data_IF_437564775042
#
_entry.id   IF_437564775042
#
_cell.length_a   1.000
_cell.length_b   1.000
_cell.length_c   1.000
_cell.angle_alpha   90.00
_cell.angle_beta   90.00
_cell.angle_gamma   90.00
#
_symmetry.space_group_name_H-M   'P 1'
#
loop_
_entity.id
_entity.type
_entity.pdbx_description
1 polymer ?
#
# COMPACT_ATOMS: atom_id res chain seq x y z
N UNK A 1 14.21 -0.03 -18.67
CA UNK A 1 13.25 1.06 -18.42
C UNK A 1 12.83 1.09 -17.09
N UNK A 2 12.36 2.66 -16.20
CA UNK A 2 12.09 2.11 -15.27
C UNK A 2 10.72 3.66 -15.46
N UNK A 3 10.00 3.29 -14.61
CA UNK A 3 8.49 4.00 -14.53
C UNK A 3 8.51 4.16 -12.95
N UNK A 4 8.27 5.78 -12.51
CA UNK A 4 7.81 6.32 -11.20
C UNK A 4 7.06 6.56 -11.32
N UNK A 5 5.97 6.30 -9.56
CA UNK A 5 4.84 6.74 -10.14
C UNK A 5 4.99 7.38 -8.77
N UNK A 6 4.38 8.40 -8.89
CA UNK A 6 4.95 9.67 -7.96
C UNK A 6 2.89 9.27 -6.40
N UNK A 7 3.79 9.32 -5.65
CA UNK A 7 2.07 9.24 -4.75
C UNK A 7 1.12 10.91 -4.53
N UNK A 8 0.00 10.60 -5.05
CA UNK A 8 -0.97 11.76 -4.34
C UNK A 8 -0.35 12.90 -3.53
N UNK A 9 -0.65 11.15 -2.20
CA UNK A 9 -0.74 11.35 -0.76
C UNK A 9 0.25 12.90 -0.43
N UNK A 10 1.48 12.94 -1.05
CA UNK A 10 2.22 13.72 -0.66
C UNK A 10 2.16 15.19 -1.70
N UNK A 11 1.49 15.38 -2.85
CA UNK A 11 1.17 16.86 -2.81
C UNK A 11 0.19 17.48 -2.02
N UNK A 12 0.85 18.68 -1.56
CA UNK A 12 -0.12 19.82 -0.77
C UNK A 12 0.72 19.79 0.77
N UNK A 13 1.45 18.74 1.07
CA UNK A 13 2.26 18.62 2.69
C UNK A 13 2.93 19.97 2.68
N UNK A 14 4.15 20.76 1.56
CA UNK A 14 4.74 22.00 1.99
C UNK A 14 3.49 22.79 2.26
N UNK A 15 2.99 22.38 1.02
CA UNK A 15 1.74 23.95 1.48
C UNK A 15 1.25 24.20 2.77
N UNK A 16 0.62 22.92 2.84
CA UNK A 16 -0.11 23.01 4.58
C UNK A 16 1.40 23.18 5.49
N UNK A 17 2.60 23.03 5.26
CA UNK A 17 3.33 23.21 6.65
C UNK A 17 4.01 24.78 6.02
N UNK A 18 3.88 25.23 5.43
CA UNK A 18 4.24 26.56 4.66
C UNK A 18 2.94 27.86 4.95
N UNK A 19 1.87 27.22 5.12
CA UNK A 19 0.39 27.84 5.73
C UNK A 19 0.50 27.62 7.28
N UNK A 20 0.93 26.39 8.00
CA UNK A 20 0.82 26.66 8.94
C UNK A 20 1.73 27.62 9.41
N UNK A 21 3.01 27.72 9.03
CA UNK A 21 4.31 28.54 9.60
C UNK A 21 3.82 29.95 9.31
N UNK A 22 3.14 30.39 8.16
CA UNK A 22 2.95 31.53 7.95
C UNK A 22 1.66 32.03 9.26
N UNK A 23 0.39 31.47 9.27
CA UNK A 23 -0.74 31.17 10.42
C UNK A 23 -0.06 31.72 11.79
N UNK A 24 1.39 30.77 12.15
CA UNK A 24 2.00 30.69 13.67
C UNK A 24 2.68 31.94 13.75
N UNK A 25 3.22 32.90 12.17
CA UNK A 25 4.14 33.85 12.52
C UNK A 25 2.80 35.29 12.79
N UNK A 26 1.97 35.10 11.98
CA UNK A 26 1.06 36.21 12.13
C UNK A 26 0.41 36.54 13.11
N UNK A 27 -0.18 34.96 13.85
CA UNK A 27 -0.37 34.73 15.45
C UNK A 27 -0.02 35.38 16.00
N UNK A 28 2.06 35.15 16.34
CA UNK A 28 2.87 36.06 17.08
C UNK A 28 3.07 37.40 16.89
N UNK A 29 2.71 37.70 15.48
CA UNK A 29 2.96 38.85 15.65
C UNK A 29 1.90 39.73 16.20
N UNK A 30 0.49 39.26 15.75
CA UNK A 30 -0.85 39.69 16.24
C UNK A 30 -1.01 40.19 17.99
N UNK A 31 -0.13 39.07 19.06
CA UNK A 31 -0.08 39.12 19.74
C UNK A 31 0.72 40.09 20.21
N UNK A 32 1.54 40.61 20.00
CA UNK A 32 2.89 41.20 20.14
C UNK A 32 2.31 42.50 20.03
N UNK A 33 1.12 42.81 19.23
CA UNK A 33 0.76 44.04 18.66
C UNK A 33 -0.99 44.32 19.85
N UNK A 34 -1.23 43.61 20.19
CA UNK A 34 -2.31 43.62 20.84
C UNK A 34 -2.60 42.56 21.67
N UNK A 35 -2.16 42.39 22.84
CA UNK A 35 -1.95 41.07 24.03
C UNK A 35 -2.88 41.21 24.81
N UNK A 36 -4.14 42.44 24.76
CA UNK A 36 -5.03 42.63 25.36
C UNK A 36 -6.68 42.06 25.10
N UNK A 37 -6.30 41.50 23.48
CA UNK A 37 -7.60 40.73 22.79
C UNK A 37 -7.55 39.31 23.40
N UNK A 38 -6.81 38.57 23.86
CA UNK A 38 -6.46 37.49 23.78
C UNK A 38 -6.55 36.84 25.42
N UNK A 39 -7.55 36.38 25.52
CA UNK A 39 -7.57 35.46 27.06
C UNK A 39 -6.59 34.07 27.28
N UNK A 40 -6.17 33.41 28.69
CA UNK A 40 -5.36 32.32 28.39
C UNK A 40 -5.73 31.33 27.92
N UNK A 41 -7.11 31.30 27.78
CA UNK A 41 -8.21 29.89 26.59
C UNK A 41 -8.09 30.26 25.61
N UNK A 42 -7.97 31.40 25.06
CA UNK A 42 -7.10 31.47 23.47
C UNK A 42 -6.06 31.26 23.23
N UNK A 43 -5.04 31.02 23.88
CA UNK A 43 -3.62 31.10 23.69
C UNK A 43 -3.28 29.35 23.42
N UNK A 44 -3.91 28.90 24.90
CA UNK A 44 -4.12 27.33 25.34
C UNK A 44 -4.94 26.66 23.47
N UNK A 45 -5.89 27.26 23.24
CA UNK A 45 -6.17 26.46 22.17
C UNK A 45 -5.82 26.42 21.12
N UNK A 46 -4.91 27.99 20.70
CA UNK A 46 -4.08 27.80 19.95
C UNK A 46 -2.90 27.32 19.81
N UNK A 47 -2.65 27.38 20.24
CA UNK A 47 -1.26 26.43 20.73
C UNK A 47 -1.44 24.56 20.36
N UNK A 48 -2.73 24.21 20.43
CA UNK A 48 -2.79 22.52 20.30
C UNK A 48 -3.67 22.49 19.00
N UNK A 49 -3.94 23.70 18.04
CA UNK A 49 -4.34 23.65 16.87
C UNK A 49 -3.41 23.72 15.74
N UNK A 50 -1.74 24.50 16.39
CA UNK A 50 -0.59 25.12 16.15
C UNK A 50 0.10 23.88 15.96
N UNK A 51 0.21 22.85 17.05
CA UNK A 51 0.61 21.24 17.08
C UNK A 51 0.01 20.46 16.43
N UNK A 52 -1.32 20.49 16.49
CA UNK A 52 -2.04 19.50 15.21
C UNK A 52 -1.67 19.95 13.97
N UNK A 53 -1.64 20.90 13.60
CA UNK A 53 -1.23 21.82 11.83
C UNK A 53 -0.28 20.97 11.74
N UNK A 54 1.01 21.07 12.54
CA UNK A 54 2.27 20.33 12.38
C UNK A 54 2.16 18.85 12.75
N UNK A 55 1.93 18.75 13.34
CA UNK A 55 1.05 16.86 13.29
C UNK A 55 0.89 16.16 12.22
N UNK A 56 -0.22 16.98 11.50
CA UNK A 56 -0.43 16.67 10.02
C UNK A 56 0.56 16.84 8.84
N UNK A 57 1.18 18.03 9.00
CA UNK A 57 2.23 18.52 8.36
C UNK A 57 2.83 17.50 8.11
N UNK A 58 3.87 16.91 9.44
CA UNK A 58 4.77 16.09 9.37
C UNK A 58 4.30 14.87 9.16
N UNK A 59 3.30 13.60 9.21
CA UNK A 59 2.41 13.21 9.01
C UNK A 59 2.65 12.47 7.47
N UNK A 60 1.96 13.74 6.98
CA UNK A 60 2.24 13.82 5.31
C UNK A 60 3.72 14.02 4.56
N UNK A 61 4.54 14.15 5.50
CA UNK A 61 6.08 14.71 5.21
C UNK A 61 6.77 13.29 5.20
N UNK A 62 6.10 12.52 5.86
CA UNK A 62 6.72 10.72 6.09
C UNK A 62 6.42 9.83 5.27
N UNK A 63 5.12 10.39 4.16
CA UNK A 63 4.84 9.19 3.17
C UNK A 63 5.83 9.64 2.39
N UNK A 64 5.95 8.04 1.72
CA UNK A 64 7.47 7.78 0.43
C UNK A 64 6.90 8.49 -0.34
N UNK A 65 7.74 9.16 -1.35
CA UNK A 65 7.94 10.11 -2.20
C UNK A 65 7.31 9.16 -3.78
N UNK A 66 7.43 7.92 -3.55
CA UNK A 66 7.22 7.36 -4.63
C UNK A 66 6.57 6.01 -4.46
N UNK A 67 5.40 5.60 -5.06
CA UNK A 67 4.08 4.78 -4.34
C UNK A 67 4.75 3.43 -5.04
N UNK A 68 4.92 3.54 -6.38
CA UNK A 68 5.70 1.91 -7.14
C UNK A 68 6.27 2.50 -8.14
N UNK A 69 7.45 1.59 -8.15
CA UNK A 69 8.49 1.76 -9.45
C UNK A 69 8.62 0.39 -9.84
N UNK A 70 8.30 0.40 -11.05
CA UNK A 70 8.94 -0.42 -12.32
C UNK A 70 10.22 -0.41 -12.69
N UNK A 71 11.21 -1.65 -12.23
CA UNK A 71 12.14 -1.67 -12.10
C UNK A 71 12.97 -3.09 -13.49
N UNK A 72 13.80 -3.29 -13.52
CA UNK A 72 14.09 -4.34 -14.63
C UNK A 72 14.41 -5.43 -13.49
N UNK A 73 13.80 -5.62 -12.18
CA UNK A 73 14.00 -6.85 -11.33
C UNK A 73 12.63 -7.02 -11.22
N UNK A 74 11.79 -6.04 -11.15
CA UNK A 74 10.41 -6.27 -10.91
C UNK A 74 9.35 -5.11 -10.54
N UNK A 75 8.74 -5.48 -9.93
CA UNK A 75 7.31 -4.43 -9.22
C UNK A 75 8.04 -4.02 -8.03
N UNK A 76 8.57 -2.86 -7.94
CA UNK A 76 8.64 -2.07 -6.12
C UNK A 76 7.87 -1.45 -5.89
N UNK A 77 7.20 -1.65 -4.47
CA UNK A 77 6.11 -0.96 -3.74
C UNK A 77 6.68 -0.30 -2.76
N UNK A 78 6.44 1.00 -2.47
CA UNK A 78 7.33 1.63 -1.40
C UNK A 78 5.94 2.07 -0.41
N UNK A 79 6.26 1.47 1.04
CA UNK A 79 5.51 1.92 1.93
C UNK A 79 6.00 2.40 3.10
N UNK A 80 5.74 3.23 3.88
CA UNK A 80 5.78 3.87 4.94
C UNK A 80 6.63 3.13 6.22
N UNK A 81 6.47 1.65 5.96
CA UNK A 81 6.99 0.59 6.37
C UNK A 81 7.59 -0.09 6.10
N UNK A 82 8.38 0.10 4.96
CA UNK A 82 8.92 -0.64 4.29
C UNK A 82 8.99 -0.54 2.64
N UNK A 83 9.57 -1.42 2.05
CA UNK A 83 9.41 -1.45 0.55
C UNK A 83 9.12 -3.26 -0.04
N UNK A 84 8.15 -3.71 -0.76
CA UNK A 84 8.36 -4.93 -1.30
C UNK A 84 8.79 -5.26 -2.56
N UNK A 85 9.33 -6.41 -3.20
CA UNK A 85 9.54 -6.84 -4.35
C UNK A 85 9.30 -7.49 -4.70
N UNK A 86 8.09 -7.60 -6.05
CA UNK A 86 7.63 -8.71 -6.84
C UNK A 86 8.56 -8.65 -8.33
N UNK A 87 9.58 -10.41 -7.76
CA UNK A 87 10.37 -10.11 -8.90
C UNK A 87 9.64 -10.64 -10.49
N UNK A 88 9.31 -9.89 -11.91
CA UNK A 88 8.69 -10.47 -13.06
C UNK A 88 8.87 -11.75 -12.96
N UNK A 89 9.85 -12.46 -12.98
CA UNK A 89 9.66 -13.80 -12.87
C UNK A 89 8.79 -14.73 -11.92
N UNK A 90 8.45 -14.36 -10.96
CA UNK A 90 7.14 -14.52 -10.09
C UNK A 90 5.54 -13.63 -10.28
N UNK A 91 5.63 -13.05 -10.92
CA UNK A 91 4.61 -11.80 -11.49
C UNK A 91 3.94 -12.71 -12.73
N UNK A 92 2.68 -12.66 -12.68
CA UNK A 92 1.93 -13.16 -13.69
C UNK A 92 1.38 -12.30 -14.67
N UNK A 93 -0.02 -11.49 -13.96
CA UNK A 93 -0.42 -10.00 -14.36
C UNK A 93 -0.98 -9.49 -13.04
N UNK A 94 -1.65 -8.32 -13.93
CA UNK A 94 -1.89 -6.80 -12.94
C UNK A 94 -3.56 -6.88 -13.02
N UNK A 95 -4.34 -7.25 -12.37
CA UNK A 95 -5.67 -6.27 -12.89
C UNK A 95 -6.43 -5.93 -11.59
N UNK A 96 -7.78 -5.14 -12.21
CA UNK A 96 -8.29 -4.42 -10.82
C UNK A 96 -9.25 -5.58 -10.07
N UNK A 97 -9.21 -6.08 -8.84
CA UNK A 97 -9.89 -6.89 -8.70
C UNK A 97 -11.42 -6.83 -8.48
N UNK A 98 -12.40 -7.73 -8.64
CA UNK A 98 -13.72 -7.54 -8.49
C UNK A 98 -14.45 -8.07 -7.40
N UNK A 99 -15.45 -7.55 -6.95
CA UNK A 99 -16.75 -8.40 -5.85
C UNK A 99 -17.71 -8.24 -6.34
N UNK A 100 -18.46 -9.32 -6.61
CA UNK A 100 -19.89 -9.53 -7.51
C UNK A 100 -21.28 -8.84 -7.15
N UNK A 101 -20.67 -8.41 -5.53
CA UNK A 101 -21.20 -7.80 -4.50
C UNK A 101 -21.35 -6.14 -4.58
N UNK A 102 -20.20 -5.47 -4.95
CA UNK A 102 -19.37 -4.12 -5.09
C UNK A 102 -18.95 -3.91 -6.45
N UNK A 103 -19.09 -4.47 -7.12
CA UNK A 103 -17.85 -4.28 -8.78
C UNK A 103 -16.70 -4.55 -8.25
N UNK A 104 -16.13 -3.42 -9.30
CA UNK A 104 -14.26 -3.09 -8.87
C UNK A 104 -14.53 -2.34 -7.63
N UNK A 105 -13.18 -3.17 -7.19
CA UNK A 105 -12.83 -2.25 -5.83
C UNK A 105 -11.58 -1.51 -6.41
N UNK A 106 -11.61 -0.28 -5.58
CA UNK A 106 -10.23 0.72 -5.55
C UNK A 106 -9.28 -0.12 -5.37
N UNK A 107 -8.75 -1.05 -6.01
CA UNK A 107 -7.66 -1.89 -5.66
C UNK A 107 -6.61 -2.31 -7.05
N UNK A 108 -5.11 -1.97 -6.75
CA UNK A 108 -4.72 -3.39 -7.66
C UNK A 108 -4.48 -4.70 -7.09
N UNK A 109 -4.64 -5.38 -8.02
CA UNK A 109 -4.35 -6.52 -7.66
C UNK A 109 -3.02 -7.40 -8.58
N UNK A 110 -2.38 -8.51 -8.31
CA UNK A 110 -1.27 -8.67 -8.68
C UNK A 110 -1.15 -9.89 -8.14
N UNK A 111 -0.89 -10.87 -8.80
CA UNK A 111 -0.91 -12.46 -9.46
C UNK A 111 0.35 -12.99 -9.40
N UNK A 112 0.49 -13.81 -8.57
CA UNK A 112 1.93 -14.28 -7.87
C UNK A 112 1.90 -15.79 -8.42
N UNK A 113 3.34 -16.31 -9.23
CA UNK A 113 3.29 -17.59 -9.11
C UNK A 113 4.42 -18.44 -8.58
N UNK A 114 5.31 -17.35 -7.95
CA UNK A 114 6.33 -18.15 -6.81
C UNK A 114 6.34 -17.57 -5.82
N UNK A 115 5.34 -17.72 -5.14
CA UNK A 115 5.22 -17.31 -3.49
C UNK A 115 7.03 -17.02 -2.75
N UNK A 116 7.43 -17.99 -3.13
CA UNK A 116 8.97 -17.94 -2.44
C UNK A 116 9.69 -17.20 -2.60
N UNK A 117 9.53 -16.42 -3.70
CA UNK A 117 10.48 -15.32 -4.34
C UNK A 117 9.91 -14.26 -4.23
N UNK A 118 8.52 -13.85 -3.56
CA UNK A 118 7.81 -12.72 -3.23
C UNK A 118 8.71 -12.31 -1.64
N UNK A 119 8.47 -14.23 -0.75
CA UNK A 119 8.31 -14.08 0.53
C UNK A 119 9.86 -13.64 1.20
N UNK A 120 10.64 -13.60 0.15
CA UNK A 120 12.16 -13.91 0.44
C UNK A 120 12.42 -12.45 0.01
N UNK A 121 11.84 -11.72 -0.11
CA UNK A 121 11.64 -9.85 -0.16
C UNK A 121 11.04 -8.64 0.41
N UNK A 122 9.87 -10.16 1.47
CA UNK A 122 8.72 -9.13 1.88
C UNK A 122 9.56 -8.94 3.60
N UNK A 123 9.52 -7.84 4.02
CA UNK A 123 9.52 -7.03 5.82
C UNK A 123 8.99 -7.28 6.50
N UNK A 124 9.18 -8.29 7.73
CA UNK A 124 8.28 -8.69 8.67
C UNK A 124 7.32 -7.50 9.16
N UNK A 125 8.06 -6.32 9.07
CA UNK A 125 7.19 -5.30 9.71
C UNK A 125 5.92 -4.89 8.80
N UNK A 126 6.44 -4.72 7.16
CA UNK A 126 5.88 -4.65 6.17
C UNK A 126 4.70 -5.65 6.40
N UNK A 127 4.72 -6.78 6.11
CA UNK A 127 3.99 -7.97 6.44
C UNK A 127 2.66 -7.56 7.34
N UNK A 128 3.28 -7.57 8.72
CA UNK A 128 1.82 -7.34 9.48
C UNK A 128 0.97 -5.82 9.30
N UNK A 129 2.03 -5.19 8.46
CA UNK A 129 0.93 -3.85 8.71
C UNK A 129 -0.19 -4.16 7.41
N UNK A 130 0.59 -4.89 6.16
CA UNK A 130 -0.41 -5.10 4.88
C UNK A 130 -0.99 -6.20 5.43
N UNK A 131 -1.18 -7.05 6.54
CA UNK A 131 -2.47 -8.02 7.28
C UNK A 131 -2.88 -7.58 7.97
N UNK A 132 -3.12 -6.12 8.42
CA UNK A 132 -4.01 -5.58 8.93
C UNK A 132 -5.09 -4.83 8.32
N UNK A 133 -4.15 -3.79 6.99
CA UNK A 133 -4.20 -3.09 6.56
C UNK A 133 -5.55 -3.84 5.21
N UNK A 134 -5.22 -4.98 4.86
CA UNK A 134 -6.10 -5.99 3.90
C UNK A 134 -7.08 -6.88 4.85
N UNK A 135 -6.84 -6.52 5.95
CA UNK A 135 -7.99 -7.22 6.91
C UNK A 135 -9.80 -7.27 6.01
N UNK A 136 -9.95 -5.92 5.77
CA UNK A 136 -11.35 -5.68 5.40
C UNK A 136 -11.19 -6.33 4.13
N UNK A 137 -10.48 -6.15 3.70
CA UNK A 137 -10.88 -6.80 1.87
C UNK A 137 -10.94 -8.13 2.15
N UNK A 138 -10.32 -9.12 2.80
CA UNK A 138 -10.04 -10.49 3.29
C UNK A 138 -11.76 -11.04 3.70
N UNK A 139 -12.37 -9.72 4.72
CA UNK A 139 -13.20 -9.96 5.26
C UNK A 139 -14.63 -10.27 4.19
N UNK A 140 -14.31 -9.06 3.38
CA UNK A 140 -15.49 -8.19 2.51
C UNK A 140 -15.60 -9.94 1.56
N UNK A 141 -14.35 -10.45 0.72
CA UNK A 141 -14.86 -11.51 0.00
C UNK A 141 -14.80 -12.64 0.85
N UNK A 142 -14.37 -12.79 1.64
CA UNK A 142 -14.83 -14.24 2.63
C UNK A 142 -16.70 -13.99 2.55
N UNK A 143 -17.25 -12.57 3.35
CA UNK A 143 -18.80 -12.75 3.25
C UNK A 143 -19.21 -13.40 1.69
N UNK A 144 -19.27 -12.62 0.43
CA UNK A 144 -19.38 -13.23 -0.57
C UNK A 144 -19.76 -14.76 -0.86
N UNK A 145 -18.53 -15.42 -0.63
CA UNK A 145 -18.27 -16.40 -0.75
C UNK A 145 -18.84 -17.31 -0.36
N UNK A 146 -19.16 -16.84 1.65
CA UNK A 146 -20.09 -17.71 2.46
C UNK A 146 -21.43 -18.24 2.23
N UNK A 147 -21.82 -19.08 1.44
CA UNK A 147 -23.39 -19.29 1.41
C UNK A 147 -24.32 -20.26 2.70
N UNK A 148 -23.15 -20.42 3.33
CA UNK A 148 -23.57 -21.34 3.74
C UNK A 148 -23.12 -20.94 5.87
N UNK A 149 -23.31 -19.71 6.00
CA UNK A 149 -22.98 -19.26 7.41
C UNK A 149 -22.08 -19.49 8.21
N UNK A 150 -21.51 -20.15 7.85
CA UNK A 150 -20.21 -20.22 8.82
C UNK A 150 -18.92 -19.92 7.94
N UNK A 151 -18.84 -18.29 8.08
CA UNK A 151 -17.57 -17.36 8.00
C UNK A 151 -16.61 -18.32 8.80
N UNK A 152 -15.70 -18.61 8.13
CA UNK A 152 -14.85 -19.72 8.67
C UNK A 152 -13.24 -18.19 9.28
N UNK A 153 -13.82 -17.88 10.70
CA UNK A 153 -12.48 -16.87 11.34
C UNK A 153 -11.29 -17.63 11.40
N UNK A 154 -11.33 -18.77 11.08
CA UNK A 154 -9.91 -19.40 11.31
C UNK A 154 -8.90 -18.43 10.31
N UNK A 155 -10.05 -18.70 8.99
CA UNK A 155 -9.25 -18.45 7.80
C UNK A 155 -8.56 -16.76 8.10
N UNK A 156 -9.24 -15.84 9.28
CA UNK A 156 -8.97 -14.52 9.24
C UNK A 156 -7.31 -14.01 9.75
N UNK A 157 -7.13 -15.43 10.47
CA UNK A 157 -5.98 -15.47 11.53
C UNK A 157 -5.03 -16.65 11.42
N UNK A 158 -5.11 -17.06 10.42
CA UNK A 158 -4.73 -18.88 10.19
C UNK A 158 -2.86 -18.50 10.24
N UNK A 159 -2.30 -19.24 11.43
CA UNK A 159 -1.01 -19.23 12.38
C UNK A 159 -0.63 -19.96 12.42
N UNK A 160 -1.03 -21.60 11.34
CA UNK A 160 -0.39 -22.72 11.22
C UNK A 160 0.48 -22.45 9.75
N UNK A 161 1.64 -23.57 9.77
CA UNK A 161 3.24 -23.03 9.38
C UNK A 161 2.53 -23.49 7.60
N UNK A 162 2.98 -22.57 6.66
CA UNK A 162 2.97 -22.65 4.99
C UNK A 162 4.11 -23.26 4.44
N UNK A 163 3.77 -24.02 3.58
CA UNK A 163 4.32 -24.87 2.66
C UNK A 163 4.85 -25.00 1.89
N UNK A 164 5.55 -24.35 0.80
CA UNK A 164 6.13 -24.48 -0.17
C UNK A 164 7.35 -25.22 -0.99
N UNK A 165 6.79 -26.63 -1.77
CA UNK A 165 7.84 -27.91 -1.77
C UNK A 165 8.13 -27.88 -0.50
N UNK A 166 9.36 -27.73 -0.25
CA UNK A 166 10.23 -28.43 0.65
C UNK A 166 10.79 -27.12 1.85
N UNK A 167 10.34 -26.02 1.61
CA UNK A 167 10.05 -24.91 2.42
C UNK A 167 9.21 -24.64 3.14
N UNK A 168 9.41 -24.58 4.31
CA UNK A 168 8.49 -24.05 5.82
C UNK A 168 8.69 -22.98 6.17
N UNK A 169 7.47 -22.54 5.90
CA UNK A 169 7.68 -20.95 6.40
C UNK A 169 6.38 -20.51 7.65
N UNK A 170 7.27 -19.97 8.73
CA UNK A 170 6.40 -19.72 10.12
C UNK A 170 6.13 -18.83 10.60
N UNK A 171 5.09 -18.09 11.81
CA UNK A 171 4.96 -17.18 12.09
C UNK A 171 4.09 -15.89 10.99
N UNK A 172 4.82 -14.70 10.84
CA UNK A 172 4.10 -13.69 10.32
C UNK A 172 4.32 -14.14 8.39
N UNK A 173 5.01 -14.53 7.99
CA UNK A 173 5.46 -14.93 6.49
C UNK A 173 4.77 -16.39 6.10
N UNK A 174 4.53 -17.23 7.34
CA UNK A 174 3.15 -18.05 6.55
C UNK A 174 1.56 -17.61 6.97
N UNK A 175 1.37 -16.68 8.40
CA UNK A 175 -0.19 -15.54 8.07
C UNK A 175 0.00 -15.09 6.68
N UNK A 176 1.32 -14.47 5.82
CA UNK A 176 0.85 -14.00 4.62
C UNK A 176 0.99 -15.04 3.86
N UNK A 177 1.36 -15.57 3.53
CA UNK A 177 1.17 -16.91 3.03
C UNK A 177 -0.17 -17.41 2.50
N UNK A 178 -0.69 -17.55 3.93
CA UNK A 178 -2.05 -18.31 4.05
C UNK A 178 -3.16 -16.82 3.12
N UNK A 179 -2.53 -15.77 3.69
CA UNK A 179 -3.12 -14.40 3.09
C UNK A 179 -3.84 -14.24 1.64
N UNK A 180 -2.05 -14.72 1.00
CA UNK A 180 -1.92 -14.69 -0.43
C UNK A 180 -2.82 -15.84 -1.23
N UNK A 181 -2.74 -16.97 -0.29
CA UNK A 181 -3.59 -18.32 -1.15
C UNK A 181 -5.32 -18.06 -0.97
N UNK A 182 -5.67 -17.38 0.26
CA UNK A 182 -7.08 -17.18 0.10
C UNK A 182 -7.43 -15.98 -0.40
N UNK A 183 -6.85 -14.95 -0.94
CA UNK A 183 -6.96 -13.70 -1.50
C UNK A 183 -7.47 -14.33 -3.49
N UNK A 184 -6.02 -15.33 -3.87
CA UNK A 184 -5.99 -15.99 -4.96
C UNK A 184 -7.30 -16.82 -5.24
N UNK A 185 -8.05 -17.85 -4.31
CA UNK A 185 -8.80 -18.50 -4.19
C UNK A 185 -10.80 -17.37 -4.35
N UNK A 186 -10.23 -16.52 -3.89
CA UNK A 186 -11.57 -15.47 -3.55
C UNK A 186 -12.04 -13.98 -4.28
N UNK A 187 -10.68 -13.51 -5.16
CA UNK A 187 -10.30 -12.48 -5.92
C UNK A 187 -9.52 -12.48 -7.12
N UNK A 188 -8.86 -13.96 -7.15
CA UNK A 188 -7.97 -14.40 -8.37
C UNK A 188 -6.75 -13.37 -8.31
N UNK A 189 -6.24 -12.70 -7.26
CA UNK A 189 -5.26 -12.07 -7.14
C UNK A 189 -4.35 -12.41 -5.81
N UNK A 190 -3.08 -12.71 -5.34
CA UNK A 190 -2.62 -12.63 -4.00
C UNK A 190 -2.17 -11.43 -3.63
N UNK A 191 -1.48 -10.69 -3.91
CA UNK A 191 -1.29 -9.27 -3.31
C UNK A 191 -2.04 -8.19 -3.98
N UNK A 192 -2.48 -7.14 -2.97
CA UNK A 192 -3.13 -5.71 -3.02
C UNK A 192 -3.05 -4.61 -2.88
N UNK A 193 -2.49 -3.58 -3.63
CA UNK A 193 -2.26 -2.26 -3.22
C UNK A 193 -3.65 -1.16 -4.07
N UNK A 194 -3.75 -0.41 -2.99
CA UNK A 194 -4.93 0.66 -2.70
C UNK A 194 -4.55 1.36 -3.97
N UNK A 195 -5.63 1.86 -4.71
CA UNK A 195 -5.00 2.49 -6.04
C UNK A 195 -5.50 4.23 -5.94
N UNK A 196 -5.70 4.37 -4.45
CA UNK A 196 -5.86 5.98 -4.03
C UNK A 196 -4.45 6.50 -4.42
N UNK A 197 -3.58 5.91 -3.84
CA UNK A 197 -1.98 6.80 -4.19
C UNK A 197 -1.74 6.95 -5.63
N UNK A 198 -2.32 6.04 -6.36
CA UNK A 198 -1.70 5.79 -8.02
C UNK A 198 -2.28 7.68 -8.61
N UNK A 199 -0.89 7.65 -9.61
CA UNK A 199 -1.60 9.13 -9.76
C UNK A 199 -2.07 8.96 -11.16
N UNK A 200 -2.80 7.49 -11.98
CA UNK A 200 -3.43 7.41 -12.70
C UNK A 200 -4.46 6.28 -12.78
N UNK A 201 -5.31 6.06 -13.16
CA UNK A 201 -6.91 4.77 -13.06
C UNK A 201 -6.00 4.01 -13.04
N UNK A 202 -6.64 2.38 -11.89
CA UNK A 202 -5.81 1.29 -11.35
C UNK A 202 -6.31 0.15 -13.13
N UNK A 203 -7.18 0.71 -13.37
CA UNK A 203 -7.05 -0.24 -15.12
C UNK A 203 -6.27 0.15 -15.99
N UNK A 204 -5.82 1.39 -16.15
CA UNK A 204 -4.44 2.23 -17.17
C UNK A 204 -3.12 1.71 -15.88
N UNK A 205 -3.22 1.76 -14.99
CA UNK A 205 -1.77 1.47 -14.04
C UNK A 205 -1.47 -0.58 -14.51
N UNK A 206 -2.62 -1.37 -14.15
CA UNK A 206 -2.20 -2.53 -15.20
C UNK A 206 -2.09 -2.69 -15.90
N UNK A 207 -2.41 -2.19 -16.80
CA UNK A 207 -2.01 -1.97 -18.23
C UNK A 207 -0.45 -2.06 -18.69
N UNK A 208 -0.21 -1.07 -17.76
CA UNK A 208 1.16 -0.48 -18.10
C UNK A 208 1.96 -1.52 -17.59
N UNK A 209 1.71 -2.07 -16.40
CA UNK A 209 2.54 -2.93 -15.29
C UNK A 209 2.58 -4.68 -16.47
N UNK A 210 1.46 -4.70 -16.98
CA UNK A 210 1.20 -6.03 -17.58
C UNK A 210 2.06 -5.65 -19.36
N UNK A 211 2.32 -4.75 -19.88
CA UNK A 211 2.70 -3.94 -20.71
C UNK A 211 4.26 -4.03 -20.28
N UNK A 212 5.09 -3.41 -19.14
CA UNK A 212 6.06 -3.58 -18.80
C UNK A 212 6.87 -5.05 -18.58
N UNK A 213 5.90 -5.73 -17.61
CA UNK A 213 6.32 -7.39 -18.01
C UNK A 213 6.98 -8.22 -19.47
N UNK A 214 5.88 -7.67 -20.20
CA UNK A 214 6.48 -8.32 -21.91
C UNK A 214 7.37 -7.98 -22.18
N UNK A 215 7.64 -6.93 -22.30
CA UNK A 215 9.15 -5.95 -22.75
C UNK A 215 10.13 -7.22 -21.92
N UNK A 216 9.83 -7.09 -20.69
CA UNK A 216 11.23 -8.02 -19.72
C UNK A 216 11.23 -8.89 -20.36
N UNK A 217 9.84 -10.19 -20.70
CA UNK A 217 10.07 -11.42 -21.19
C UNK A 217 10.62 -11.39 -22.60
N UNK A 218 10.15 -10.55 -23.46
CA UNK A 218 10.82 -10.27 -24.64
C UNK A 218 12.63 -10.12 -24.77
N UNK A 219 13.43 -9.20 -23.82
CA UNK A 219 14.34 -8.85 -23.78
C UNK A 219 15.35 -10.07 -23.01
N UNK A 220 14.53 -11.13 -22.19
CA UNK A 220 15.59 -11.99 -21.45
C UNK A 220 15.41 -13.30 -22.23
N UNK A 221 14.50 -13.74 -23.59
CA UNK A 221 14.20 -14.93 -24.60
C UNK A 221 15.26 -14.28 -25.33
N UNK A 222 15.89 -12.94 -25.69
CA UNK A 222 16.85 -12.35 -26.52
C UNK A 222 18.12 -12.24 -26.22
N UNK A 223 18.55 -12.53 -24.91
CA UNK A 223 19.21 -12.83 -24.30
C UNK A 223 19.89 -14.02 -24.18
N UNK A 224 19.00 -15.30 -24.15
CA UNK A 224 18.89 -16.24 -24.10
C UNK A 224 19.56 -17.37 -25.02
N UNK A 225 19.11 -16.51 -26.05
CA UNK A 225 19.64 -17.05 -27.69
C UNK A 225 21.31 -16.44 -28.33
N UNK A 226 21.74 -16.38 -27.22
CA UNK A 226 23.17 -16.12 -27.69
C UNK A 226 24.03 -16.97 -27.13
#
# INVERSE_FOLDING_TARGET
MKYLYRSRSGQGAAVLFLSSAIVAVLFTLLLALAPQLTSMQGWVLMFMLLLLALFVAYSKLTEPYYLVELNEKGVLYHHRRGSWLLPWQAFSCARVPELASVGELNFVGFKVTRYSDFLAHLPLRLAVKLLMEQRHLLIAALRQNCQSGTCPSEMILETSDFYIGENRYHGVLAMFAHRMNHLSKLIDVELVIPAEGLPIPASEFCRRVNQSRLIYINNSDSLGNL
#
